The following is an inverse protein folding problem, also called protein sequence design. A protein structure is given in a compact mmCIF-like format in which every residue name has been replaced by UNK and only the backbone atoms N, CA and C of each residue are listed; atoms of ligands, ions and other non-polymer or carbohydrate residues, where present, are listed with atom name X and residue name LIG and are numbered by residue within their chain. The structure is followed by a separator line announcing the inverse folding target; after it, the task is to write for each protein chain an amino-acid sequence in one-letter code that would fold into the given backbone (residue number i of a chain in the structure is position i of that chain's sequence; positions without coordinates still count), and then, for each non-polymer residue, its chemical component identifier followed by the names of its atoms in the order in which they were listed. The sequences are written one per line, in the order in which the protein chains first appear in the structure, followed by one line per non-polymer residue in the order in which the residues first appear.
data_IF_780030573459
#
_entry.id   IF_780030573459
#
_cell.length_a   1.000
_cell.length_b   1.000
_cell.length_c   1.000
_cell.angle_alpha   90.00
_cell.angle_beta   90.00
_cell.angle_gamma   90.00
#
_symmetry.space_group_name_H-M   'P 1'
#
loop_
_entity.id
_entity.type
_entity.pdbx_description
1 polymer ?
#
# COMPACT_ATOMS: atom_id res chain seq x y z
N UNK A 1 -40.54 -32.54 31.70
CA UNK A 1 -40.93 -31.55 30.40
C UNK A 1 -40.28 -32.02 29.40
N UNK A 2 -40.81 -33.19 28.52
CA UNK A 2 -40.35 -33.94 27.60
C UNK A 2 -39.96 -32.75 26.64
N UNK A 3 -40.75 -31.95 26.10
CA UNK A 3 -40.73 -30.99 25.07
C UNK A 3 -39.77 -29.70 25.46
N UNK A 4 -39.28 -29.55 26.52
CA UNK A 4 -38.01 -29.27 26.44
C UNK A 4 -36.40 -29.52 26.75
N UNK A 5 -36.29 -30.97 27.24
CA UNK A 5 -35.17 -31.42 27.55
C UNK A 5 -35.33 -32.61 26.76
N UNK A 6 -34.81 -32.78 25.23
CA UNK A 6 -34.92 -33.99 24.30
C UNK A 6 -33.70 -33.91 23.71
N UNK A 7 -33.38 -35.14 23.45
CA UNK A 7 -31.40 -35.48 22.83
C UNK A 7 -32.25 -35.14 20.58
N UNK A 8 -33.62 -35.40 21.14
CA UNK A 8 -33.92 -34.92 19.62
C UNK A 8 -33.36 -33.74 19.12
N UNK A 9 -33.84 -32.46 19.71
CA UNK A 9 -33.03 -31.09 19.64
C UNK A 9 -31.78 -31.26 19.50
N UNK A 10 -31.02 -31.74 20.49
CA UNK A 10 -29.79 -31.58 20.75
C UNK A 10 -29.03 -32.27 19.48
N UNK A 11 -29.43 -33.20 18.93
CA UNK A 11 -28.68 -33.95 18.04
C UNK A 11 -29.07 -33.07 16.68
N UNK A 12 -30.14 -32.86 16.85
CA UNK A 12 -30.51 -31.70 15.32
C UNK A 12 -29.38 -30.30 15.43
N UNK A 13 -29.52 -29.48 16.64
CA UNK A 13 -29.10 -28.60 16.04
C UNK A 13 -27.24 -29.00 16.53
N UNK A 14 -26.43 -30.32 16.73
CA UNK A 14 -25.25 -30.46 16.41
C UNK A 14 -25.20 -30.72 15.00
N UNK A 15 -26.27 -31.19 14.58
CA UNK A 15 -26.25 -31.74 13.30
C UNK A 15 -26.28 -29.85 11.87
N UNK A 16 -27.32 -29.63 12.62
CA UNK A 16 -27.29 -28.08 11.83
C UNK A 16 -26.13 -26.91 12.20
N UNK A 17 -25.27 -27.25 13.31
CA UNK A 17 -24.30 -26.18 13.37
C UNK A 17 -23.41 -26.77 12.61
N UNK A 18 -23.05 -28.32 12.34
CA UNK A 18 -21.80 -28.91 11.94
C UNK A 18 -22.04 -28.37 10.73
N UNK A 19 -23.27 -28.80 9.97
CA UNK A 19 -23.43 -28.35 8.77
C UNK A 19 -23.14 -27.17 7.77
N UNK A 20 -23.59 -25.60 9.08
CA UNK A 20 -23.45 -24.80 8.99
C UNK A 20 -21.66 -23.96 9.15
N UNK A 21 -20.95 -24.82 9.62
CA UNK A 21 -19.94 -24.72 9.31
C UNK A 21 -18.63 -25.32 8.91
N UNK A 22 -19.40 -26.40 8.52
CA UNK A 22 -18.56 -27.65 7.17
C UNK A 22 -19.03 -26.40 5.74
N UNK A 23 -19.67 -25.61 5.37
CA UNK A 23 -20.04 -24.87 4.42
C UNK A 23 -19.20 -23.52 4.53
N UNK A 24 -19.27 -23.09 6.17
CA UNK A 24 -18.03 -21.85 6.39
C UNK A 24 -16.89 -21.73 6.23
N UNK A 25 -16.33 -23.14 6.44
CA UNK A 25 -14.85 -23.43 6.35
C UNK A 25 -14.87 -23.89 4.25
N UNK A 26 -15.72 -23.97 4.11
CA UNK A 26 -15.21 -24.34 2.14
C UNK A 26 -15.37 -22.97 1.78
N UNK A 27 -16.17 -21.74 2.25
CA UNK A 27 -16.31 -20.78 1.99
C UNK A 27 -15.20 -19.96 2.69
N UNK A 28 -14.43 -20.01 3.66
CA UNK A 28 -13.04 -19.65 3.64
C UNK A 28 -12.61 -19.99 3.01
N UNK A 29 -12.27 -21.51 2.56
CA UNK A 29 -10.87 -21.87 1.45
C UNK A 29 -11.23 -20.97 0.27
N UNK A 30 -12.08 -20.59 0.08
CA UNK A 30 -12.78 -19.94 -1.45
C UNK A 30 -12.46 -18.35 -1.36
N UNK A 31 -12.68 -17.87 0.27
CA UNK A 31 -11.91 -16.70 0.28
C UNK A 31 -10.12 -16.53 0.29
N UNK A 32 -9.65 -17.65 0.79
CA UNK A 32 -8.27 -17.42 1.17
C UNK A 32 -8.10 -17.47 -0.55
N UNK A 33 -8.09 -18.31 -1.32
CA UNK A 33 -8.09 -18.04 -3.11
C UNK A 33 -8.39 -16.73 -3.43
N UNK A 34 -9.45 -16.57 -3.24
CA UNK A 34 -9.74 -15.10 -3.77
C UNK A 34 -8.97 -13.80 -3.37
N UNK A 35 -8.52 -14.06 -2.08
CA UNK A 35 -7.13 -13.32 -1.64
C UNK A 35 -5.58 -13.32 -2.41
N UNK A 36 -5.54 -14.37 -2.60
CA UNK A 36 -4.51 -14.68 -3.59
C UNK A 36 -4.71 -14.14 -4.82
N UNK A 37 -5.61 -14.93 -5.40
CA UNK A 37 -5.85 -14.22 -7.13
C UNK A 37 -5.62 -13.05 -6.82
N UNK A 38 -6.27 -11.48 -5.69
CA UNK A 38 -6.10 -10.73 -6.00
C UNK A 38 -5.12 -9.88 -5.15
N UNK A 39 -4.21 -10.33 -5.36
CA UNK A 39 -2.92 -10.57 -4.23
C UNK A 39 -3.66 -8.72 -3.10
N UNK A 40 -4.29 -9.47 -2.58
CA UNK A 40 -4.97 -8.51 -1.27
C UNK A 40 -3.88 -8.18 0.01
N UNK A 41 -2.83 -9.31 -0.06
CA UNK A 41 -1.69 -8.64 0.74
C UNK A 41 -1.04 -7.57 0.37
N UNK A 42 -0.46 -7.82 -0.98
CA UNK A 42 0.22 -6.26 -1.48
C UNK A 42 -0.64 -4.46 -1.14
N UNK A 43 -2.25 -5.24 -0.87
CA UNK A 43 -2.80 -3.39 -0.85
C UNK A 43 -3.00 -3.89 1.15
N UNK A 44 -2.10 -4.69 2.14
CA UNK A 44 -2.11 -4.22 3.38
C UNK A 44 -3.16 -4.77 3.93
N UNK A 45 -4.25 -5.76 3.31
CA UNK A 45 -5.24 -6.59 3.81
C UNK A 45 -4.22 -7.47 4.56
N UNK A 46 -4.52 -8.12 5.74
CA UNK A 46 -3.63 -9.23 5.66
C UNK A 46 -4.71 -10.76 6.47
N UNK A 47 -4.01 -11.55 6.23
CA UNK A 47 -5.20 -13.00 6.09
C UNK A 47 -5.53 -13.13 7.62
N UNK A 48 -5.59 -12.28 8.57
CA UNK A 48 -5.72 -11.80 9.99
C UNK A 48 -6.89 -11.21 9.76
N UNK A 49 -7.13 -9.95 9.23
CA UNK A 49 -7.98 -9.01 9.42
C UNK A 49 -9.13 -9.54 7.94
N UNK A 50 -8.72 -10.43 7.01
CA UNK A 50 -9.81 -11.57 5.87
C UNK A 50 -10.79 -12.41 6.65
N UNK A 51 -9.78 -12.86 7.45
CA UNK A 51 -10.34 -14.30 8.88
C UNK A 51 -11.61 -13.33 9.55
N UNK A 52 -10.66 -12.16 10.39
CA UNK A 52 -11.83 -11.40 10.64
C UNK A 52 -13.50 -11.00 10.26
N UNK A 53 -13.15 -10.51 9.05
CA UNK A 53 -14.21 -10.07 8.70
C UNK A 53 -14.90 -11.11 8.17
N UNK A 54 -14.75 -12.28 7.46
CA UNK A 54 -15.54 -13.65 7.69
C UNK A 54 -15.90 -14.19 8.48
N UNK A 55 -15.05 -13.94 10.01
CA UNK A 55 -15.28 -14.84 11.16
C UNK A 55 -17.01 -13.89 11.19
N UNK A 56 -17.18 -12.47 11.44
CA UNK A 56 -17.92 -11.80 12.28
C UNK A 56 -19.40 -11.62 11.40
N UNK A 57 -19.06 -11.75 9.88
CA UNK A 57 -19.95 -12.23 8.87
C UNK A 57 -20.79 -13.57 9.12
N UNK A 58 -20.03 -14.51 9.21
CA UNK A 58 -20.60 -16.04 9.70
C UNK A 58 -20.90 -15.49 10.63
N UNK A 59 -20.90 -15.35 11.89
CA UNK A 59 -21.11 -15.13 12.93
C UNK A 59 -22.37 -14.39 12.96
N UNK A 60 -22.69 -13.32 12.04
CA UNK A 60 -24.26 -12.72 11.77
C UNK A 60 -25.13 -13.05 10.79
N UNK A 61 -24.78 -13.91 9.88
CA UNK A 61 -25.28 -14.40 8.60
C UNK A 61 -25.09 -16.17 8.66
N UNK A 62 -25.29 -16.80 9.14
CA UNK A 62 -24.82 -18.44 9.80
C UNK A 62 -25.66 -18.95 8.37
N UNK A 63 -26.80 -18.86 7.73
CA UNK A 63 -27.69 -19.65 7.14
C UNK A 63 -27.00 -19.84 5.88
N UNK A 64 -27.61 -20.96 5.42
CA UNK A 64 -26.06 -21.56 4.09
C UNK A 64 -27.03 -20.59 2.68
N UNK A 65 -28.00 -20.73 2.73
CA UNK A 65 -28.80 -19.68 1.69
C UNK A 65 -28.84 -18.51 1.17
N UNK A 66 -28.02 -17.90 2.53
CA UNK A 66 -27.19 -16.16 2.62
C UNK A 66 -25.37 -16.52 2.52
N UNK A 67 -25.29 -17.44 1.52
CA UNK A 67 -23.55 -17.52 1.24
C UNK A 67 -23.47 -15.87 0.10
N UNK A 68 -24.55 -15.62 -0.38
CA UNK A 68 -23.69 -14.16 -0.81
C UNK A 68 -23.45 -13.20 -0.17
N UNK A 69 -24.58 -12.84 0.67
CA UNK A 69 -24.97 -11.84 2.00
C UNK A 69 -23.71 -11.84 2.70
N UNK A 70 -22.87 -13.24 3.22
CA UNK A 70 -22.20 -12.99 3.44
C UNK A 70 -20.64 -13.05 3.49
N UNK A 71 -20.24 -13.15 2.01
CA UNK A 71 -19.61 -13.15 1.50
C UNK A 71 -19.15 -11.87 0.86
N UNK A 72 -20.25 -11.18 1.03
CA UNK A 72 -20.38 -9.48 0.08
C UNK A 72 -20.06 -8.73 1.45
N UNK A 73 -20.31 -9.13 2.41
CA UNK A 73 -20.46 -8.28 3.91
C UNK A 73 -18.40 -8.38 4.15
N UNK A 74 -18.15 -9.57 3.82
CA UNK A 74 -16.86 -9.74 4.42
C UNK A 74 -15.85 -9.21 3.75
N UNK A 75 -16.25 -9.22 2.18
CA UNK A 75 -15.29 -8.03 0.78
C UNK A 75 -15.36 -6.79 1.33
N UNK A 76 -16.51 -6.18 2.58
CA UNK A 76 -16.43 -5.00 2.61
C UNK A 76 -15.11 -4.35 3.54
N UNK A 77 -14.42 -4.69 3.62
CA UNK A 77 -12.82 -3.82 3.86
C UNK A 77 -12.33 -3.58 2.98
N UNK A 78 -12.11 -4.47 1.96
CA UNK A 78 -11.27 -4.05 0.80
C UNK A 78 -12.38 -2.60 0.18
N UNK A 79 -13.62 -3.04 -0.03
CA UNK A 79 -14.62 -1.45 -0.24
C UNK A 79 -14.42 -0.64 0.11
N UNK A 80 -13.80 -0.65 1.80
CA UNK A 80 -13.63 0.42 2.17
C UNK A 80 -12.02 1.12 2.25
N UNK A 81 -11.19 0.46 1.80
CA UNK A 81 -10.13 0.64 1.95
C UNK A 81 -10.02 2.05 0.23
N UNK A 82 -10.70 1.50 -0.54
CA UNK A 82 -10.94 1.92 -1.52
C UNK A 82 -11.44 3.30 -1.43
N UNK A 83 -12.75 3.23 -0.45
CA UNK A 83 -12.87 4.73 -0.15
C UNK A 83 -12.51 5.59 0.65
N UNK A 84 -12.11 5.18 1.44
CA UNK A 84 -10.57 6.11 2.50
C UNK A 84 -10.02 6.72 0.84
N UNK A 85 -9.15 5.96 0.44
CA UNK A 85 -7.94 6.53 -0.83
C UNK A 85 -8.91 7.11 -1.23
N UNK A 86 -9.85 7.34 -1.93
CA UNK A 86 -10.72 7.86 -2.73
C UNK A 86 -11.44 9.36 -2.14
N UNK A 87 -11.64 9.69 -0.62
CA UNK A 87 -11.96 10.47 0.14
C UNK A 87 -10.40 11.26 0.93
N UNK A 88 -9.68 10.26 0.79
CA UNK A 88 -8.16 11.23 1.26
C UNK A 88 -7.43 11.93 -0.08
N UNK A 89 -7.58 11.39 -1.23
CA UNK A 89 -7.37 12.63 -2.71
C UNK A 89 -8.38 13.19 -3.07
N UNK A 90 -9.82 13.09 -2.34
CA UNK A 90 -10.46 14.37 -2.94
C UNK A 90 -10.40 15.56 -1.72
N UNK A 91 -9.99 14.88 -0.52
CA UNK A 91 -9.65 16.08 0.67
C UNK A 91 -8.00 16.87 0.17
N UNK A 92 -7.30 16.04 -0.22
CA UNK A 92 -5.96 16.80 -0.61
C UNK A 92 -6.46 17.88 -2.21
N UNK A 93 -7.65 17.47 -2.92
CA UNK A 93 -7.60 18.44 -4.31
C UNK A 93 -8.43 19.36 -3.59
N UNK A 94 -9.29 19.20 -2.73
CA UNK A 94 -10.51 20.44 -1.50
C UNK A 94 -9.08 21.56 -1.12
N UNK A 95 -7.84 20.75 -0.59
CA UNK A 95 -6.89 21.75 0.68
C UNK A 95 -6.30 22.21 -0.69
N UNK A 96 -5.99 21.73 -1.98
CA UNK A 96 -5.47 22.21 -2.95
C UNK A 96 -6.33 23.32 -2.99
N UNK A 97 -6.94 23.46 -3.92
CA UNK A 97 -7.97 23.93 -4.37
C UNK A 97 -8.10 25.48 -3.37
N UNK A 98 -8.37 25.47 -2.10
CA UNK A 98 -8.50 25.97 -1.40
C UNK A 98 -7.28 27.75 -0.56
N UNK A 99 -6.16 26.69 -0.57
CA UNK A 99 -4.91 26.75 -0.10
C UNK A 99 -4.25 28.11 -1.62
N UNK A 100 -4.66 27.20 -2.77
CA UNK A 100 -3.23 28.06 -4.02
C UNK A 100 -4.38 27.98 -5.33
N UNK A 101 -5.56 27.82 -5.24
CA UNK A 101 -6.47 28.03 -6.08
C UNK A 101 -6.05 27.03 -7.14
N UNK A 102 -5.69 26.13 -7.14
CA UNK A 102 -5.74 25.05 -8.62
C UNK A 102 -6.58 23.43 -7.80
N UNK A 103 -7.49 23.50 -9.15
CA UNK A 103 -7.93 21.86 -9.22
C UNK A 103 -6.84 20.98 -9.21
N UNK A 104 -6.01 19.89 -8.25
CA UNK A 104 -5.18 18.74 -8.69
C UNK A 104 -5.89 17.86 -8.94
N UNK A 105 -7.04 17.29 -9.07
CA UNK A 105 -8.46 16.41 -8.78
C UNK A 105 -7.51 15.01 -9.91
N UNK A 106 -7.59 15.71 -11.26
CA UNK A 106 -6.99 14.79 -12.21
C UNK A 106 -5.94 14.26 -11.92
N UNK A 107 -5.11 15.53 -11.77
CA UNK A 107 -3.31 14.71 -11.94
C UNK A 107 -3.04 14.24 -10.90
N UNK A 108 -3.45 14.34 -9.55
CA UNK A 108 -3.49 13.44 -8.20
C UNK A 108 -3.89 11.67 -8.86
N UNK A 109 -5.34 11.59 -9.46
CA UNK A 109 -6.15 10.90 -9.55
C UNK A 109 -5.05 10.00 -10.75
N UNK A 110 -4.27 10.42 -12.12
CA UNK A 110 -4.13 10.21 -12.66
C UNK A 110 -2.33 9.64 -12.36
N UNK A 111 -2.08 10.28 -10.89
CA UNK A 111 -0.60 9.52 -10.87
C UNK A 111 -0.85 8.10 -9.63
N UNK A 112 -1.61 8.23 -9.38
CA UNK A 112 -2.52 6.96 -8.10
C UNK A 112 -2.52 5.59 -9.44
N UNK A 113 -3.50 6.41 -10.27
CA UNK A 113 -3.71 5.19 -11.14
C UNK A 113 -2.44 4.63 -11.74
N UNK A 114 -1.36 5.79 -12.66
CA UNK A 114 -0.15 5.25 -13.22
C UNK A 114 0.65 4.30 -12.04
N UNK A 115 0.82 4.35 -11.18
CA UNK A 115 1.36 3.47 -9.94
C UNK A 115 0.89 2.79 -9.94
N UNK A 116 -0.65 2.72 -9.90
CA UNK A 116 -1.54 1.15 -9.38
C UNK A 116 -1.30 0.10 -10.59
N UNK A 117 -1.35 0.42 -12.06
CA UNK A 117 -1.04 -0.05 -13.24
C UNK A 117 0.58 -0.35 -12.80
N UNK A 118 1.57 0.02 -12.86
CA UNK A 118 2.67 -0.32 -12.48
C UNK A 118 3.35 -1.29 -11.65
N UNK A 119 2.67 -1.20 -10.10
CA UNK A 119 2.44 -2.30 -9.21
C UNK A 119 1.67 -3.71 -9.76
N UNK A 120 0.53 -3.52 -10.42
CA UNK A 120 -0.32 -4.60 -11.14
C UNK A 120 0.77 -5.45 -12.48
N UNK A 121 1.64 -4.80 -13.02
CA UNK A 121 2.34 -5.48 -14.03
C UNK A 121 4.05 -5.78 -13.31
N UNK A 122 4.53 -5.16 -11.99
CA UNK A 122 5.89 -5.59 -11.86
C UNK A 122 5.64 -6.09 -10.46
N UNK A 123 4.28 -6.25 -10.10
CA UNK A 123 4.56 -7.20 -8.81
C UNK A 123 5.14 -6.66 -7.41
N UNK A 124 5.66 -5.96 -7.23
CA UNK A 124 6.55 -4.89 -6.45
C UNK A 124 6.21 -4.52 -5.36
N UNK A 125 5.39 -3.92 -4.43
CA UNK A 125 4.62 -2.55 -4.27
C UNK A 125 5.59 -1.96 -3.37
N UNK A 126 7.04 -1.73 -3.29
CA UNK A 126 7.40 -0.77 -2.74
C UNK A 126 8.06 0.05 -4.23
N UNK A 127 7.98 -0.63 -5.17
CA UNK A 127 8.75 -0.05 -6.54
C UNK A 127 7.53 1.50 -7.23
N UNK A 128 8.17 2.36 -7.31
CA UNK A 128 7.54 3.88 -7.72
C UNK A 128 6.68 4.54 -6.23
N UNK A 129 6.76 3.87 -5.29
CA UNK A 129 6.21 4.49 -4.09
C UNK A 129 6.52 5.88 -3.76
N UNK A 130 7.92 6.30 -3.75
CA UNK A 130 8.65 7.06 -3.16
C UNK A 130 8.33 8.16 -4.21
N UNK A 131 8.13 7.90 -5.34
CA UNK A 131 7.56 8.97 -6.73
C UNK A 131 6.24 9.45 -6.85
N UNK A 132 5.30 8.51 -6.39
CA UNK A 132 3.90 8.53 -5.98
C UNK A 132 4.04 9.31 -4.68
N UNK A 133 4.27 9.73 -3.46
CA UNK A 133 4.68 10.00 -1.90
C UNK A 133 5.32 11.78 -2.62
N UNK A 134 6.12 11.99 -3.52
CA UNK A 134 6.71 12.99 -3.80
C UNK A 134 5.47 13.78 -4.79
N UNK A 135 5.45 12.92 -5.50
CA UNK A 135 4.11 13.67 -6.91
C UNK A 135 3.32 14.09 -5.85
N UNK A 136 2.39 13.61 -5.00
CA UNK A 136 1.01 14.12 -3.80
C UNK A 136 1.44 14.85 -2.82
N UNK A 137 2.84 15.28 -2.34
CA UNK A 137 3.38 16.35 -1.83
C UNK A 137 3.60 17.04 -3.02
N UNK A 138 3.99 17.62 -4.06
CA UNK A 138 3.87 19.04 -4.67
C UNK A 138 3.42 18.82 -5.06
N UNK A 139 1.88 18.56 -5.81
CA UNK A 139 0.73 18.64 -6.22
C UNK A 139 0.23 19.26 -4.95
N UNK A 140 0.05 18.84 -3.99
CA UNK A 140 -0.80 19.50 -3.03
C UNK A 140 -0.38 20.75 -1.91
N UNK A 141 1.02 21.13 -1.99
CA UNK A 141 1.84 22.27 -2.34
C UNK A 141 1.41 23.48 -3.07
N UNK A 142 0.52 23.18 -4.65
CA UNK A 142 0.11 23.64 -5.86
C UNK A 142 1.08 23.65 -6.82
N UNK A 143 2.71 22.31 -6.44
CA UNK A 143 3.46 22.61 -7.39
C UNK A 143 3.25 22.01 -8.19
N UNK A 144 3.45 22.13 -10.12
CA UNK A 144 3.20 21.92 -10.97
C UNK A 144 3.76 19.65 -11.30
N UNK A 145 3.02 19.15 -12.01
CA UNK A 145 3.45 17.87 -12.83
C UNK A 145 4.76 17.86 -13.41
N UNK A 146 5.60 17.56 -13.17
CA UNK A 146 7.00 17.49 -14.40
C UNK A 146 7.44 16.64 -14.58
N UNK A 147 6.76 15.45 -14.53
CA UNK A 147 6.91 14.23 -15.12
C UNK A 147 7.56 13.69 -16.29
N UNK A 148 7.23 14.47 -17.59
CA UNK A 148 7.83 14.79 -18.90
C UNK A 148 9.21 15.54 -18.87
N UNK A 149 9.56 15.83 -17.43
CA UNK A 149 11.57 16.80 -17.56
C UNK A 149 12.05 16.11 -16.70
N UNK A 150 13.45 15.94 -17.96
CA UNK A 150 14.73 15.27 -17.85
C UNK A 150 15.35 14.96 -15.93
N UNK A 151 15.18 15.87 -15.72
CA UNK A 151 16.09 15.84 -14.61
C UNK A 151 14.71 15.88 -13.24
N UNK A 152 13.47 15.78 -14.14
CA UNK A 152 12.58 15.10 -12.96
C UNK A 152 12.87 13.67 -12.79
N UNK A 153 12.53 13.15 -14.08
CA UNK A 153 13.01 11.24 -14.00
C UNK A 153 13.81 11.11 -13.03
N UNK A 154 15.23 11.96 -13.25
CA UNK A 154 16.36 11.59 -12.72
C UNK A 154 16.60 11.80 -11.35
N UNK A 155 15.46 12.70 -10.97
CA UNK A 155 15.74 12.70 -9.57
C UNK A 155 14.52 11.46 -8.72
N UNK A 156 13.72 11.47 -9.60
CA UNK A 156 12.88 10.28 -9.29
C UNK A 156 13.07 8.55 -9.72
N UNK A 157 13.78 8.83 -10.26
CA UNK A 157 14.45 7.22 -10.48
C UNK A 157 15.41 6.81 -9.18
N UNK A 158 16.48 8.28 -9.17
CA UNK A 158 17.26 8.00 -7.94
C UNK A 158 16.32 7.41 -6.67
N UNK A 159 15.72 8.41 -6.47
CA UNK A 159 14.60 8.52 -5.28
C UNK A 159 13.79 7.25 -5.49
N UNK A 160 13.29 6.44 -6.13
CA UNK A 160 12.75 5.25 -6.07
C UNK A 160 13.80 3.95 -5.55
N UNK A 161 14.50 4.26 -6.94
CA UNK A 161 15.54 3.13 -6.70
C UNK A 161 16.48 3.04 -4.98
N UNK A 162 16.85 4.34 -4.35
CA UNK A 162 17.18 4.52 -3.39
C UNK A 162 16.32 3.97 -2.39
N UNK A 163 15.23 4.51 -2.25
CA UNK A 163 13.80 3.80 -1.20
C UNK A 163 13.35 2.59 -1.49
N UNK A 164 13.33 1.70 -2.27
CA UNK A 164 13.31 0.31 -2.72
C UNK A 164 14.58 -0.17 -2.19
N UNK A 165 15.55 0.06 -2.35
CA UNK A 165 16.87 -0.47 -1.35
C UNK A 165 16.85 -0.80 -0.26
N UNK A 166 16.19 0.53 0.63
CA UNK A 166 16.04 0.38 1.86
C UNK A 166 15.31 -0.29 2.58
N UNK A 167 13.89 -0.39 1.49
CA UNK A 167 13.10 -1.16 2.05
C UNK A 167 13.49 -2.59 2.09
N UNK A 168 13.96 -3.00 0.96
CA UNK A 168 14.44 -4.43 0.78
C UNK A 168 15.43 -5.03 1.76
N UNK A 169 16.46 -4.02 1.80
CA UNK A 169 17.30 -4.11 2.95
C UNK A 169 17.10 -4.44 4.51
N UNK A 170 15.36 -3.63 4.98
CA UNK A 170 14.72 -3.81 5.82
C UNK A 170 13.88 -5.37 6.00
N UNK A 171 13.78 -5.81 4.92
CA UNK A 171 13.12 -6.66 4.57
C UNK A 171 13.88 -8.07 5.15
N UNK A 172 15.13 -8.11 4.57
CA UNK A 172 15.57 -9.26 4.70
C UNK A 172 16.44 -9.10 6.01
N UNK A 173 16.88 -8.04 6.69
CA UNK A 173 17.23 -7.86 8.11
C UNK A 173 16.16 -8.58 8.99
N UNK A 174 14.72 -8.25 8.94
CA UNK A 174 14.18 -8.95 9.53
C UNK A 174 13.27 -10.69 9.35
N UNK A 175 14.07 -11.20 8.47
CA UNK A 175 13.31 -12.30 7.86
C UNK A 175 14.67 -13.42 8.31
N UNK A 176 15.81 -13.02 8.64
CA UNK A 176 16.99 -14.09 8.18
C UNK A 176 17.44 -13.94 9.42
N UNK A 177 17.46 -15.07 10.17
CA UNK A 177 18.59 -14.93 11.78
C UNK A 177 19.68 -16.17 12.01
N UNK A 178 20.76 -15.99 10.43
CA UNK A 178 21.79 -16.03 10.57
C UNK A 178 22.34 -17.06 9.33
N UNK A 179 23.11 -16.91 8.08
CA UNK A 179 24.11 -17.01 7.63
C UNK A 179 24.31 -16.25 6.35
N UNK A 180 25.20 -15.22 7.13
CA UNK A 180 25.47 -13.52 6.27
C UNK A 180 27.17 -13.76 5.18
N UNK A 181 26.90 -13.65 3.92
CA UNK A 181 28.01 -13.06 3.51
C UNK A 181 28.36 -11.52 3.53
N UNK A 182 29.06 -11.60 4.13
CA UNK A 182 29.45 -9.86 4.78
C UNK A 182 30.09 -9.11 3.20
N UNK A 183 30.05 -9.85 2.11
CA UNK A 183 30.71 -8.72 1.06
C UNK A 183 29.18 -8.34 0.10
N UNK A 184 28.18 -9.25 0.40
CA UNK A 184 27.18 -8.81 -0.78
C UNK A 184 26.00 -7.72 0.38
N UNK A 185 26.37 -7.80 1.44
CA UNK A 185 25.65 -6.62 2.28
C UNK A 185 26.85 -4.74 1.78
N UNK A 186 28.17 -5.26 1.93
CA UNK A 186 28.98 -3.83 1.65
C UNK A 186 28.89 -3.51 0.20
N UNK A 187 28.44 -4.51 -0.67
CA UNK A 187 28.06 -3.45 -2.32
C UNK A 187 26.99 -3.28 -2.16
N UNK A 188 25.88 -4.13 -1.53
CA UNK A 188 25.02 -2.75 -1.31
C UNK A 188 24.88 -1.17 -0.88
N UNK A 189 25.24 -1.71 0.34
CA UNK A 189 25.50 -0.74 1.26
C UNK A 189 26.04 0.58 0.50
N UNK A 190 27.13 0.47 -0.12
CA UNK A 190 27.81 0.81 -1.09
C UNK A 190 26.93 1.47 -2.31
N UNK A 191 26.49 0.77 -2.73
CA UNK A 191 25.47 1.29 -3.88
C UNK A 191 24.44 2.29 -3.46
N UNK A 192 23.62 1.86 -2.13
CA UNK A 192 22.98 2.96 -1.53
C UNK A 192 23.45 4.49 -1.28
N UNK A 193 24.77 4.51 -0.74
CA UNK A 193 25.46 5.96 -0.85
C UNK A 193 25.51 6.49 -1.85
N UNK A 194 26.15 5.42 -2.84
CA UNK A 194 26.52 6.67 -3.79
C UNK A 194 25.35 7.02 -4.76
N UNK A 195 24.37 6.31 -5.05
CA UNK A 195 22.91 6.75 -5.08
C UNK A 195 22.16 7.95 -4.22
N UNK A 196 22.60 7.60 -3.10
CA UNK A 196 22.35 8.97 -1.92
C UNK A 196 22.97 10.07 -2.11
N UNK A 197 24.28 9.60 -2.51
CA UNK A 197 25.43 11.08 -3.29
C UNK A 197 25.32 11.45 -3.94
N UNK A 198 24.50 10.81 -5.15
CA UNK A 198 24.25 11.71 -6.50
C UNK A 198 23.02 12.38 -6.45
N UNK A 199 21.82 11.77 -5.50
CA UNK A 199 20.82 12.59 -5.24
C UNK A 199 20.91 13.76 -4.46
N UNK A 200 21.71 13.62 -3.04
CA UNK A 200 21.84 15.24 -2.70
C UNK A 200 22.78 16.21 -3.80
N UNK A 201 23.70 15.34 -4.14
CA UNK A 201 24.31 16.63 -5.17
C UNK A 201 23.23 17.04 -6.62
N UNK A 202 22.18 16.54 -6.86
CA UNK A 202 21.59 17.16 -7.86
C UNK A 202 20.25 17.85 -7.19
N UNK A 203 20.00 17.96 -5.77
CA UNK A 203 19.47 18.52 -5.01
C UNK A 203 20.22 19.80 -4.50
N UNK A 204 21.38 19.85 -4.56
CA UNK A 204 22.22 21.06 -4.13
C UNK A 204 22.39 21.79 -5.45
N UNK A 205 22.38 21.18 -6.32
CA UNK A 205 22.81 21.87 -7.34
C UNK A 205 21.94 22.66 -7.23
N UNK A 206 22.47 24.14 -6.89
CA UNK A 206 21.65 25.45 -7.41
C UNK A 206 22.26 26.01 -8.56
N UNK A 207 21.00 25.67 -9.32
CA UNK A 207 21.36 26.29 -10.91
C UNK A 207 21.77 27.77 -10.87
N UNK A 208 22.83 28.70 -11.25
CA UNK A 208 22.69 29.57 -11.41
C UNK A 208 22.27 30.35 -12.50
N UNK A 209 21.60 30.16 -13.01
CA UNK A 209 20.78 30.42 -14.23
C UNK A 209 19.28 30.84 -14.35
N UNK A 210 18.42 32.04 -14.41
CA UNK A 210 16.90 31.64 -14.37
C UNK A 210 16.02 30.91 -15.00
N UNK A 211 16.40 29.56 -15.62
CA UNK A 211 16.46 28.53 -16.59
C UNK A 211 16.28 27.26 -15.70
N UNK A 212 16.02 27.11 -14.67
CA UNK A 212 15.55 25.73 -13.97
C UNK A 212 14.16 25.50 -13.71
N UNK A 213 13.52 24.95 -14.61
CA UNK A 213 11.99 24.31 -14.73
C UNK A 213 11.57 23.97 -12.92
N UNK A 214 12.53 23.61 -12.61
CA UNK A 214 12.45 22.76 -11.42
C UNK A 214 12.65 23.67 -10.22
N UNK A 215 11.60 23.75 -9.56
CA UNK A 215 11.78 24.72 -8.17
C UNK A 215 12.90 24.03 -7.01
N UNK A 216 13.78 24.79 -6.50
CA UNK A 216 14.42 23.82 -5.29
C UNK A 216 13.72 23.94 -4.07
N UNK A 217 12.63 23.85 -3.53
CA UNK A 217 11.17 23.16 -3.21
C UNK A 217 10.75 22.11 -3.61
N UNK A 218 10.72 21.92 -4.64
CA UNK A 218 10.29 20.69 -5.68
C UNK A 218 11.38 19.66 -5.15
N UNK A 219 12.91 20.02 -5.81
CA UNK A 219 13.87 19.39 -5.28
C UNK A 219 14.10 18.71 -4.17
N UNK A 220 14.02 19.43 -3.01
CA UNK A 220 14.05 19.61 -1.45
C UNK A 220 13.01 18.57 -0.96
N UNK A 221 11.73 18.60 -1.95
CA UNK A 221 10.98 17.53 -1.62
C UNK A 221 11.31 15.74 -1.64
N UNK A 222 12.20 15.47 -3.19
CA UNK A 222 12.84 14.51 -2.80
C UNK A 222 13.59 13.98 -1.72
N UNK A 223 14.56 14.64 -1.64
CA UNK A 223 15.41 14.56 -0.22
C UNK A 223 14.98 13.88 0.99
N UNK A 224 13.44 15.08 1.11
CA UNK A 224 12.98 14.80 2.32
C UNK A 224 12.08 13.50 2.61
N UNK A 225 11.61 12.52 1.39
CA UNK A 225 11.11 11.66 0.92
C UNK A 225 11.90 10.58 1.51
N UNK A 226 12.91 10.43 0.38
CA UNK A 226 13.97 9.39 0.58
C UNK A 226 14.62 9.63 2.24
N UNK A 227 14.92 10.88 3.27
CA UNK A 227 14.99 10.80 4.60
C UNK A 227 14.25 10.36 5.57
N UNK A 228 12.57 10.02 4.77
CA UNK A 228 11.91 9.54 5.73
C UNK A 228 12.00 8.29 5.19
N UNK A 229 12.33 7.56 4.56
CA UNK A 229 11.65 6.00 3.86
C UNK A 229 13.57 5.74 5.02
N UNK A 230 14.40 6.56 5.07
CA UNK A 230 16.08 6.12 5.89
C UNK A 230 15.39 6.41 7.28
N UNK A 231 14.97 7.27 7.76
CA UNK A 231 14.52 7.08 9.33
C UNK A 231 13.82 6.08 9.92
N UNK A 232 12.64 5.62 8.87
CA UNK A 232 11.92 4.58 9.29
C UNK A 232 13.12 2.90 9.23
N UNK A 233 13.73 3.59 8.59
CA UNK A 233 15.03 2.01 8.75
C UNK A 233 15.88 1.99 10.41
N UNK A 234 16.11 3.43 10.98
CA UNK A 234 16.93 3.51 12.14
C UNK A 234 15.98 3.41 13.61
N UNK A 235 14.88 3.61 13.41
CA UNK A 235 13.55 3.79 14.24
C UNK A 235 12.98 2.09 15.05
N UNK A 236 13.47 0.94 13.71
CA UNK A 236 12.79 0.09 13.91
C UNK A 236 13.73 -1.08 14.18
#
# INVERSE_FOLDING_TARGET
MEYVNNNVYLELAKLDYNNCQALHQREWESMQKWYLEMNLGDFGVTRRSLLLTYFIAAASIFEPERSQERKLDANRTVEKLIDILLRTLNHLSSDALVAHGRDISSTIRRAWEKWMMKWVVEGERQQGVAELVVQTINLSCGRCSLESHPKYQRLSNLTNSVCHQLCHYQKQKVQENGCYDADTDNIRTQKIDAEMQELVQLVLESSSDDDDDISSDMKQTFLTVTRSFYMLLTVT
#
